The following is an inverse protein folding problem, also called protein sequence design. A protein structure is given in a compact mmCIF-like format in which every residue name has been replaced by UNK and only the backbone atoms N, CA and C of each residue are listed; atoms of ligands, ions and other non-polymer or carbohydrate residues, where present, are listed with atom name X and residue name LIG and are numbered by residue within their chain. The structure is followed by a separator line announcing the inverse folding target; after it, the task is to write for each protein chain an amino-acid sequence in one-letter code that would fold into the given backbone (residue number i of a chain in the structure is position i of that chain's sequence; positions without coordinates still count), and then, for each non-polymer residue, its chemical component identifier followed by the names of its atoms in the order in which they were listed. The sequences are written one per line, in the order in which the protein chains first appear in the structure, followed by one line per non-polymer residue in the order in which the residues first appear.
data_IF_104778628919
#
_entry.id   IF_104778628919
#
_cell.length_a   1.000
_cell.length_b   1.000
_cell.length_c   1.000
_cell.angle_alpha   90.00
_cell.angle_beta   90.00
_cell.angle_gamma   90.00
#
_symmetry.space_group_name_H-M   'P 1'
#
loop_
_entity.id
_entity.type
_entity.pdbx_description
1 polymer ?
#
# COMPACT_ATOMS: atom_id res chain seq x y z
N UNK A 1 25.42 18.39 -33.64
CA UNK A 1 25.75 17.71 -32.43
C UNK A 1 24.80 16.39 -32.57
N UNK A 2 25.86 15.17 -32.40
CA UNK A 2 25.00 13.81 -32.64
C UNK A 2 24.48 13.79 -31.89
N UNK A 3 23.44 12.82 -31.72
CA UNK A 3 22.31 12.36 -30.41
C UNK A 3 22.99 11.13 -30.54
N UNK A 4 23.78 10.90 -29.25
CA UNK A 4 24.28 9.52 -28.71
C UNK A 4 22.79 9.16 -27.87
N UNK A 5 22.38 7.77 -28.94
CA UNK A 5 21.43 6.64 -28.40
C UNK A 5 21.75 6.29 -27.01
N UNK A 6 21.46 6.15 -26.01
CA UNK A 6 21.70 5.40 -25.15
C UNK A 6 20.91 4.18 -25.44
N UNK A 7 21.95 2.96 -25.49
CA UNK A 7 22.08 1.47 -26.07
C UNK A 7 20.49 0.86 -25.06
N UNK A 8 19.74 0.45 -25.89
CA UNK A 8 18.40 -0.61 -24.94
C UNK A 8 19.25 -1.81 -24.58
N UNK A 9 19.18 -1.80 -22.95
CA UNK A 9 19.74 -2.78 -22.54
C UNK A 9 18.48 -4.36 -23.57
N UNK A 10 19.57 -5.15 -23.48
CA UNK A 10 19.42 -6.39 -24.65
C UNK A 10 18.19 -7.29 -24.74
N UNK A 11 18.26 -7.48 -26.06
CA UNK A 11 17.62 -8.56 -26.55
C UNK A 11 16.99 -9.70 -25.62
N UNK A 12 17.10 -10.05 -24.46
CA UNK A 12 16.84 -11.32 -23.69
C UNK A 12 15.85 -10.73 -22.72
N UNK A 13 15.08 -10.01 -23.07
CA UNK A 13 13.93 -9.22 -22.24
C UNK A 13 12.72 -9.74 -22.41
N UNK A 14 12.48 -9.93 -24.00
CA UNK A 14 10.85 -9.99 -24.70
C UNK A 14 10.70 -11.18 -24.34
N UNK A 15 10.87 -12.18 -23.46
CA UNK A 15 10.01 -13.44 -23.13
C UNK A 15 10.15 -13.81 -21.48
N UNK A 16 10.19 -12.43 -20.66
CA UNK A 16 10.15 -12.62 -19.45
C UNK A 16 8.83 -11.97 -19.19
N UNK A 17 7.68 -12.37 -17.60
CA UNK A 17 6.83 -11.71 -17.76
C UNK A 17 7.01 -10.91 -16.02
N UNK A 18 7.22 -9.66 -16.22
CA UNK A 18 7.64 -8.88 -14.81
C UNK A 18 6.64 -9.31 -13.94
N UNK A 19 6.74 -9.51 -12.56
CA UNK A 19 5.91 -9.29 -11.09
C UNK A 19 4.90 -7.68 -11.49
N UNK A 20 5.66 -6.65 -11.99
CA UNK A 20 4.98 -5.49 -11.97
C UNK A 20 5.66 -4.39 -12.61
N UNK A 21 5.06 -3.69 -13.41
CA UNK A 21 5.62 -2.95 -14.48
C UNK A 21 4.40 -1.50 -14.20
N UNK A 22 5.96 -0.52 -13.70
CA UNK A 22 5.23 0.95 -13.86
C UNK A 22 4.58 1.46 -15.47
N UNK A 23 4.08 2.29 -15.16
CA UNK A 23 3.45 3.06 -17.37
C UNK A 23 3.97 3.80 -16.77
N UNK A 24 4.90 4.80 -17.46
CA UNK A 24 5.34 5.63 -17.70
C UNK A 24 5.72 6.21 -19.30
N UNK A 25 4.92 7.77 -19.65
CA UNK A 25 4.94 7.85 -20.69
C UNK A 25 5.37 9.19 -21.22
N UNK A 26 5.22 9.71 -22.49
CA UNK A 26 5.73 11.20 -22.46
C UNK A 26 5.41 12.21 -21.13
N UNK A 27 4.25 11.96 -21.18
CA UNK A 27 3.21 12.67 -20.07
C UNK A 27 4.30 12.94 -18.56
N UNK A 28 4.45 11.83 -18.21
CA UNK A 28 5.78 11.88 -17.12
C UNK A 28 6.57 12.57 -16.97
N UNK A 29 7.77 12.38 -18.21
CA UNK A 29 8.76 12.53 -18.85
C UNK A 29 8.88 14.16 -19.19
N UNK A 30 7.77 14.86 -19.73
CA UNK A 30 7.80 16.42 -19.72
C UNK A 30 7.32 16.97 -18.51
N UNK A 31 6.43 16.41 -17.67
CA UNK A 31 6.50 16.82 -16.07
C UNK A 31 8.14 17.15 -15.88
N UNK A 32 8.64 16.11 -15.18
CA UNK A 32 9.58 16.05 -14.72
C UNK A 32 11.03 16.92 -15.21
N UNK A 33 10.95 16.81 -16.86
CA UNK A 33 11.78 17.88 -17.75
C UNK A 33 11.45 19.51 -17.01
N UNK A 34 10.22 19.70 -16.79
CA UNK A 34 10.03 21.13 -16.86
C UNK A 34 10.42 21.30 -15.32
N UNK A 35 10.35 20.49 -14.30
CA UNK A 35 10.81 20.73 -13.24
C UNK A 35 12.43 20.62 -13.20
N UNK A 36 13.13 20.14 -14.07
CA UNK A 36 14.32 20.40 -14.01
C UNK A 36 14.65 21.08 -14.74
N UNK A 37 14.15 21.80 -15.55
CA UNK A 37 14.84 23.37 -16.45
C UNK A 37 14.14 24.54 -15.23
N UNK A 38 12.93 24.27 -14.28
CA UNK A 38 12.91 25.98 -13.39
C UNK A 38 14.07 25.63 -13.06
N UNK A 39 14.59 24.88 -12.26
CA UNK A 39 15.49 24.74 -11.21
C UNK A 39 15.09 24.74 -9.91
N UNK A 40 13.59 24.63 -9.72
CA UNK A 40 13.03 24.75 -8.55
C UNK A 40 12.46 23.10 -7.91
N UNK A 41 14.08 22.44 -7.34
CA UNK A 41 13.76 20.98 -7.25
C UNK A 41 12.85 20.44 -6.49
N UNK A 42 12.54 21.56 -4.96
CA UNK A 42 12.17 20.71 -3.73
C UNK A 42 11.23 22.65 -3.16
N UNK A 43 10.37 22.42 -2.41
CA UNK A 43 9.57 22.80 -1.93
C UNK A 43 9.46 24.39 -3.17
N UNK A 44 9.26 23.84 -4.27
CA UNK A 44 8.44 24.64 -4.97
C UNK A 44 7.17 24.42 -4.89
N UNK A 45 6.25 24.63 -6.78
CA UNK A 45 5.05 24.66 -6.78
C UNK A 45 4.33 23.46 -6.92
N UNK A 46 4.98 22.62 -7.09
CA UNK A 46 4.78 20.82 -7.39
C UNK A 46 3.92 20.44 -6.52
N UNK A 47 5.05 20.83 -5.37
CA UNK A 47 3.51 19.99 -3.82
C UNK A 47 3.06 20.41 -3.85
N UNK A 48 2.40 21.60 -3.49
CA UNK A 48 0.98 21.69 -3.04
C UNK A 48 -0.17 21.59 -3.99
N UNK A 49 0.42 21.84 -5.33
CA UNK A 49 -0.32 21.27 -6.61
C UNK A 49 -1.12 19.59 -6.03
N UNK A 50 0.26 19.37 -6.27
CA UNK A 50 -0.12 17.65 -6.02
C UNK A 50 -0.96 16.97 -4.93
N UNK A 51 -0.46 17.93 -3.80
CA UNK A 51 -1.65 17.90 -2.41
C UNK A 51 -3.14 18.18 -2.95
N UNK A 52 -3.22 19.42 -3.27
CA UNK A 52 -4.69 19.95 -3.48
C UNK A 52 -5.11 18.87 -4.88
N UNK A 53 -4.64 18.21 -5.54
CA UNK A 53 -5.14 17.25 -6.63
C UNK A 53 -5.67 16.14 -6.39
N UNK A 54 -4.32 15.74 -5.50
CA UNK A 54 -4.48 13.88 -4.70
C UNK A 54 -6.21 14.27 -3.47
N UNK A 55 -6.03 15.33 -2.82
CA UNK A 55 -7.09 15.68 -1.90
C UNK A 55 -8.46 15.12 -2.85
N UNK A 56 -8.82 16.21 -3.87
CA UNK A 56 -9.69 16.16 -4.87
C UNK A 56 -10.10 14.66 -5.26
N UNK A 57 -9.13 14.09 -5.41
CA UNK A 57 -9.50 12.31 -5.85
C UNK A 57 -9.93 11.65 -4.87
N UNK A 58 -9.78 11.64 -4.12
CA UNK A 58 -10.05 11.11 -2.32
C UNK A 58 -11.05 11.85 -1.77
N UNK A 59 -11.38 12.82 -2.36
CA UNK A 59 -12.85 13.09 -1.51
C UNK A 59 -12.60 13.91 0.07
N UNK A 60 -11.13 13.74 0.42
CA UNK A 60 -10.42 14.55 1.39
C UNK A 60 -10.39 16.04 1.92
N UNK A 61 -10.35 17.16 3.18
CA UNK A 61 -10.59 18.30 2.68
C UNK A 61 -8.85 19.18 2.79
N UNK A 62 -8.01 17.61 2.87
CA UNK A 62 -7.03 18.27 3.05
C UNK A 62 -5.60 17.01 2.92
N UNK A 63 -4.19 17.24 2.26
CA UNK A 63 -3.94 16.28 2.16
C UNK A 63 -1.95 17.00 2.10
N UNK A 64 -1.41 15.82 2.48
CA UNK A 64 0.37 16.08 3.07
C UNK A 64 1.45 15.44 2.76
N UNK A 65 2.13 15.27 0.86
CA UNK A 65 2.59 14.96 0.48
C UNK A 65 4.37 14.55 1.53
N UNK A 66 4.65 13.29 1.15
CA UNK A 66 5.50 12.83 1.78
C UNK A 66 6.86 11.64 1.19
N UNK A 67 8.05 11.73 1.78
CA UNK A 67 8.96 11.14 1.34
C UNK A 67 8.70 9.74 0.48
N UNK A 68 8.14 9.01 1.77
CA UNK A 68 7.65 7.20 1.57
C UNK A 68 6.02 7.01 2.86
N UNK A 69 5.84 5.98 2.03
CA UNK A 69 4.18 5.29 2.78
C UNK A 69 4.37 5.49 4.41
N UNK A 70 5.63 4.66 4.48
CA UNK A 70 6.52 4.33 6.19
C UNK A 70 6.49 5.81 6.82
N UNK A 71 7.12 7.45 5.93
CA UNK A 71 6.97 8.21 6.30
C UNK A 71 5.68 8.90 6.97
N UNK A 72 5.03 8.83 5.64
CA UNK A 72 3.64 9.03 6.10
C UNK A 72 2.63 8.60 7.73
N UNK A 73 3.07 7.05 7.58
CA UNK A 73 2.69 5.98 8.36
C UNK A 73 2.71 6.73 9.91
N UNK A 74 4.17 6.73 9.94
CA UNK A 74 4.68 7.52 10.96
C UNK A 74 4.48 9.10 11.81
N UNK A 75 4.61 9.95 10.32
CA UNK A 75 3.80 11.05 10.55
C UNK A 75 2.44 11.12 11.22
N UNK A 76 1.55 10.20 10.21
CA UNK A 76 0.39 10.07 11.08
C UNK A 76 -0.17 9.69 12.52
N UNK A 77 0.48 8.89 12.68
CA UNK A 77 0.53 7.89 14.36
C UNK A 77 1.31 8.86 15.41
N UNK A 78 2.24 9.90 14.87
CA UNK A 78 2.63 10.80 15.83
C UNK A 78 1.50 11.94 16.12
N UNK A 79 1.21 12.56 14.67
CA UNK A 79 0.46 13.52 15.08
C UNK A 79 -1.27 12.98 15.58
N UNK A 80 -1.47 11.89 15.56
CA UNK A 80 -2.75 11.75 16.70
C UNK A 80 -2.57 11.55 17.91
N UNK A 81 -1.04 11.56 18.52
CA UNK A 81 -0.45 11.62 19.53
C UNK A 81 0.09 10.17 20.52
N UNK A 82 0.53 9.62 18.98
CA UNK A 82 1.08 8.33 20.03
C UNK A 82 2.15 8.16 20.51
N UNK A 83 2.42 7.63 21.45
CA UNK A 83 4.05 8.07 22.13
C UNK A 83 4.45 6.61 23.24
N UNK A 84 5.60 6.57 23.87
CA UNK A 84 6.07 5.99 24.67
C UNK A 84 5.18 5.18 25.38
N UNK A 85 5.24 3.87 25.34
CA UNK A 85 4.02 3.15 26.05
C UNK A 85 2.47 2.77 25.83
N UNK A 86 2.28 3.65 24.85
CA UNK A 86 1.01 3.45 23.89
C UNK A 86 0.92 1.81 23.00
N UNK A 87 0.03 1.57 22.86
CA UNK A 87 -0.53 0.48 21.55
C UNK A 87 -1.05 0.70 20.54
N UNK A 88 -0.65 0.34 19.61
CA UNK A 88 -1.56 0.57 18.22
C UNK A 88 -1.60 -0.91 17.73
N UNK A 89 -3.06 -0.94 17.08
CA UNK A 89 -3.62 -2.63 16.99
C UNK A 89 -3.62 -2.31 15.56
N UNK A 90 -2.91 -3.24 15.42
CA UNK A 90 -3.12 -3.65 13.25
C UNK A 90 -2.95 -5.37 12.91
N UNK A 91 -3.00 -5.05 11.99
CA UNK A 91 -2.83 -6.65 11.25
C UNK A 91 -1.53 -7.11 11.45
N UNK A 92 -1.42 -8.43 11.30
CA UNK A 92 0.02 -8.88 11.14
C UNK A 92 0.23 -9.41 9.99
N UNK A 93 -0.70 -9.45 8.98
CA UNK A 93 -1.24 -9.63 7.49
C UNK A 93 -0.69 -8.37 6.49
N UNK A 94 0.31 -7.36 6.32
CA UNK A 94 0.93 -6.61 6.42
C UNK A 94 2.24 -6.63 5.60
N UNK A 95 2.37 -5.37 5.01
CA UNK A 95 3.98 -4.72 4.50
C UNK A 95 4.42 -4.29 6.19
N UNK A 96 5.55 -4.71 6.64
CA UNK A 96 6.32 -4.63 7.76
C UNK A 96 6.39 -2.96 8.56
N UNK A 97 6.00 -1.95 7.56
CA UNK A 97 6.05 -0.30 7.83
C UNK A 97 4.68 -0.37 8.53
N UNK A 98 3.34 -1.09 8.21
CA UNK A 98 2.38 -0.33 9.45
C UNK A 98 2.86 -0.93 10.85
N UNK A 99 3.63 -2.14 10.99
CA UNK A 99 4.14 -2.15 12.46
C UNK A 99 5.11 -1.25 13.01
N UNK A 100 6.28 -1.48 12.14
CA UNK A 100 7.34 0.01 12.51
C UNK A 100 6.84 1.03 12.32
N UNK A 101 5.49 1.94 11.79
CA UNK A 101 5.69 3.44 12.17
C UNK A 101 5.39 3.41 14.08
N UNK A 102 4.42 2.16 14.42
CA UNK A 102 4.99 2.54 15.99
C UNK A 102 5.83 2.48 16.76
N UNK A 103 6.89 1.54 16.22
CA UNK A 103 8.03 1.65 17.22
C UNK A 103 8.99 2.97 16.51
N UNK A 104 8.90 3.40 15.97
CA UNK A 104 9.21 4.85 15.60
C UNK A 104 9.11 6.05 16.73
N UNK A 105 7.62 5.74 17.08
CA UNK A 105 7.30 6.36 18.64
C UNK A 105 7.14 6.05 19.91
N UNK A 106 7.69 4.54 19.97
CA UNK A 106 8.31 3.83 20.89
C UNK A 106 6.77 3.22 21.45
N UNK A 107 5.91 3.28 20.84
CA UNK A 107 5.08 2.08 21.25
C UNK A 107 5.10 0.94 20.63
N UNK A 108 4.02 0.52 20.75
CA UNK A 108 3.89 -1.62 21.03
C UNK A 108 3.06 -1.82 19.89
N UNK A 109 3.29 -2.22 18.65
CA UNK A 109 2.36 -2.77 17.95
C UNK A 109 1.47 -3.90 18.76
N UNK A 110 0.42 -4.20 18.39
CA UNK A 110 -0.52 -5.41 19.02
C UNK A 110 -1.05 -5.74 17.61
N UNK A 111 -0.69 -6.94 17.69
CA UNK A 111 -1.31 -7.60 16.25
C UNK A 111 -2.90 -8.17 16.62
N UNK A 112 -3.41 -8.06 15.69
CA UNK A 112 -5.02 -9.40 16.09
C UNK A 112 -5.38 -9.63 14.54
N UNK A 113 -6.09 -11.00 14.34
CA UNK A 113 -6.14 -11.86 13.47
C UNK A 113 -6.78 -11.17 11.93
N UNK A 114 -6.82 -12.06 11.04
CA UNK A 114 -7.51 -11.50 9.89
C UNK A 114 -8.88 -12.10 9.58
N UNK A 115 -9.20 -11.47 8.57
CA UNK A 115 -11.06 -11.99 7.86
C UNK A 115 -10.18 -13.04 7.02
N UNK A 116 -10.42 -14.22 7.01
CA UNK A 116 -10.35 -15.35 6.17
C UNK A 116 -10.69 -15.05 4.69
N UNK A 117 -11.68 -14.35 4.45
CA UNK A 117 -11.46 -13.81 2.98
C UNK A 117 -11.89 -12.28 2.93
N UNK A 118 -11.40 -11.60 3.49
CA UNK A 118 -11.33 -10.44 2.62
C UNK A 118 -9.82 -10.44 2.93
N UNK A 119 -8.86 -10.91 3.80
CA UNK A 119 -7.66 -10.71 4.30
C UNK A 119 -7.32 -9.50 5.21
N UNK A 120 -8.52 -8.80 5.20
CA UNK A 120 -8.48 -7.19 6.08
C UNK A 120 -8.10 -8.07 7.49
N UNK A 121 -7.69 -6.79 8.25
CA UNK A 121 -7.81 -7.10 10.44
C UNK A 121 -9.16 -6.94 10.47
N UNK A 122 -9.62 -8.40 10.85
CA UNK A 122 -11.06 -8.54 11.75
C UNK A 122 -11.16 -7.88 12.86
N UNK A 123 -12.45 -6.89 12.36
CA UNK A 123 -12.71 -6.14 13.75
C UNK A 123 -12.92 -6.48 15.12
N UNK A 124 -13.17 -7.94 14.89
CA UNK A 124 -13.76 -8.32 16.13
C UNK A 124 -12.70 -9.03 16.93
N UNK A 125 -11.61 -9.27 16.07
CA UNK A 125 -10.20 -9.58 16.58
C UNK A 125 -9.80 -7.98 17.16
N UNK A 126 -9.77 -7.19 16.64
CA UNK A 126 -9.30 -5.97 16.85
C UNK A 126 -9.99 -5.77 18.03
N UNK A 127 -11.19 -5.54 18.28
CA UNK A 127 -12.10 -5.48 19.55
C UNK A 127 -11.36 -5.98 21.03
N UNK A 128 -11.04 -7.16 20.38
CA UNK A 128 -10.74 -8.27 21.47
C UNK A 128 -9.21 -7.80 22.01
N UNK A 129 -8.45 -7.36 21.53
CA UNK A 129 -7.43 -6.91 21.48
C UNK A 129 -6.79 -5.46 22.64
N UNK A 130 -7.94 -4.99 22.16
CA UNK A 130 -8.11 -3.46 22.67
C UNK A 130 -7.55 -3.35 24.59
N UNK A 131 -6.68 -2.40 24.84
CA UNK A 131 -6.47 -2.43 26.51
C UNK A 131 -6.19 -0.66 26.72
N UNK A 132 -6.00 -1.06 28.04
CA UNK A 132 -5.96 1.16 28.44
C UNK A 132 -4.88 1.31 27.90
N UNK A 133 -4.01 0.83 27.27
CA UNK A 133 -2.80 1.51 26.61
C UNK A 133 -3.01 2.00 25.28
N UNK A 134 -4.03 1.12 24.37
CA UNK A 134 -4.38 1.40 23.19
C UNK A 134 -4.91 2.54 23.08
N UNK A 135 -4.17 3.18 22.29
CA UNK A 135 -4.35 4.97 21.63
C UNK A 135 -5.16 5.01 20.30
N UNK A 136 -4.16 3.87 18.92
CA UNK A 136 -5.05 3.82 17.66
C UNK A 136 -4.89 2.24 17.49
N UNK A 137 -6.08 2.58 16.40
CA UNK A 137 -6.52 1.06 15.15
C UNK A 137 -5.91 1.19 14.37
N UNK A 138 -5.49 0.49 13.70
CA UNK A 138 -4.59 0.94 12.13
C UNK A 138 -4.65 0.07 11.04
N UNK A 139 -5.98 -0.07 10.58
CA UNK A 139 -6.52 -0.86 9.53
C UNK A 139 -5.61 -1.09 8.16
N UNK A 140 -4.94 -1.82 7.66
CA UNK A 140 -4.78 -1.80 6.28
C UNK A 140 -5.93 -2.53 5.12
N UNK A 141 -5.98 -1.85 4.41
CA UNK A 141 -6.56 -1.90 3.03
C UNK A 141 -6.15 -3.05 2.14
N UNK A 142 -5.75 -4.23 2.90
CA UNK A 142 -4.32 -5.06 2.38
C UNK A 142 -4.91 -5.45 0.58
N UNK A 143 -3.96 -5.31 -0.05
CA UNK A 143 -4.30 -5.82 -1.56
C UNK A 143 -5.28 -4.74 -2.57
N UNK A 144 -5.15 -3.52 -2.02
CA UNK A 144 -6.76 -2.58 -2.52
C UNK A 144 -8.26 -3.04 -1.87
N UNK A 145 -8.66 -3.61 -1.29
CA UNK A 145 -9.76 -4.27 -0.45
C UNK A 145 -9.84 -3.61 0.38
N UNK A 146 -11.19 -2.59 0.23
CA UNK A 146 -11.51 -1.53 1.66
C UNK A 146 -11.63 -2.64 3.24
N UNK A 147 -11.08 -2.32 4.11
CA UNK A 147 -11.25 -2.56 5.49
C UNK A 147 -13.00 -2.47 6.13
N UNK A 148 -13.30 -2.90 6.34
CA UNK A 148 -14.68 -2.26 7.76
C UNK A 148 -14.25 -1.43 8.49
N UNK A 149 -14.88 -0.22 7.97
CA UNK A 149 -14.39 1.27 8.41
C UNK A 149 -15.13 1.50 9.18
N UNK A 150 -16.93 0.99 9.18
CA UNK A 150 -17.63 1.48 10.14
C UNK A 150 -17.84 0.54 11.47
N UNK A 151 -17.14 -0.46 10.97
CA UNK A 151 -17.21 -1.41 12.40
C UNK A 151 -15.86 -0.72 12.88
N UNK A 152 -14.93 -0.55 12.63
CA UNK A 152 -13.71 0.22 13.42
C UNK A 152 -13.86 1.04 14.02
N UNK A 153 -14.66 2.39 13.39
CA UNK A 153 -14.97 3.52 13.62
C UNK A 153 -15.81 3.41 15.24
N UNK A 154 -16.69 2.46 14.83
CA UNK A 154 -17.95 1.95 16.13
C UNK A 154 -16.97 1.89 17.13
N UNK A 155 -15.39 0.56 17.42
CA UNK A 155 -14.61 0.08 18.21
C UNK A 155 -13.91 1.41 18.80
N UNK A 156 -13.37 2.57 17.95
CA UNK A 156 -13.25 3.66 18.02
C UNK A 156 -13.62 4.87 18.75
N UNK A 157 -15.33 4.61 18.47
CA UNK A 157 -15.63 5.72 19.55
C UNK A 157 -16.37 4.91 21.08
N UNK A 158 -16.58 3.83 21.23
CA UNK A 158 -16.57 3.18 22.36
C UNK A 158 -15.67 3.47 23.25
N UNK A 159 -13.83 3.26 22.82
CA UNK A 159 -12.71 3.42 23.16
C UNK A 159 -12.09 4.24 23.13
N UNK A 160 -13.03 5.11 23.24
CA UNK A 160 -12.14 6.75 23.14
C UNK A 160 -10.57 6.64 21.89
N UNK A 161 -10.41 5.82 20.58
CA UNK A 161 -9.65 5.62 19.76
C UNK A 161 -9.13 6.58 18.93
N UNK A 162 -8.10 6.61 18.42
CA UNK A 162 -7.40 7.19 17.10
C UNK A 162 -7.56 6.12 16.07
N UNK A 163 -7.81 6.81 14.67
CA UNK A 163 -7.65 5.83 13.65
C UNK A 163 -7.00 6.28 12.69
N UNK A 164 -6.26 5.50 12.26
CA UNK A 164 -5.18 5.79 11.37
C UNK A 164 -5.16 4.60 10.03
N UNK A 165 -5.21 5.00 8.52
CA UNK A 165 -5.73 4.16 7.53
C UNK A 165 -4.35 3.77 7.03
N UNK A 166 -4.11 2.86 6.93
CA UNK A 166 -2.93 2.40 6.04
C UNK A 166 -3.57 1.63 4.44
N UNK A 167 -3.63 3.05 3.76
CA UNK A 167 -3.99 2.63 2.21
C UNK A 167 -2.94 2.47 1.21
N UNK A 168 -1.92 2.22 1.72
CA UNK A 168 -0.21 2.30 0.65
C UNK A 168 -0.93 1.73 -0.74
N UNK A 169 -1.83 0.41 -0.59
CA UNK A 169 -2.21 -0.68 -1.01
C UNK A 169 -3.63 -0.33 -1.98
N UNK A 170 -4.53 0.50 -1.47
CA UNK A 170 -5.57 1.11 -1.85
C UNK A 170 -6.33 2.02 -2.76
N UNK A 171 -5.27 2.93 -3.24
CA UNK A 171 -5.63 3.87 -4.48
C UNK A 171 -6.53 3.68 -5.31
N UNK A 172 -7.97 3.83 -5.58
CA UNK A 172 -9.04 4.05 -6.04
C UNK A 172 -9.57 3.00 -5.70
N UNK A 173 -10.08 2.55 -4.32
CA UNK A 173 -11.01 1.76 -4.00
C UNK A 173 -11.99 2.63 -3.25
N UNK A 174 -12.89 1.71 -3.22
CA UNK A 174 -14.16 2.63 -2.22
C UNK A 174 -14.67 1.72 -1.67
N UNK A 175 -15.22 2.55 -0.85
CA UNK A 175 -16.77 1.35 0.52
C UNK A 175 -17.82 1.68 -0.40
N UNK A 176 -18.54 0.65 0.79
CA UNK A 176 -20.00 0.28 0.00
C UNK A 176 -21.09 1.39 -0.27
N UNK A 177 -20.78 2.39 1.10
CA UNK A 177 -21.54 3.65 1.38
C UNK A 177 -20.95 4.70 -0.40
N UNK A 178 -19.82 4.11 -0.74
CA UNK A 178 -19.86 5.47 -2.05
C UNK A 178 -18.35 6.06 -1.74
N UNK A 179 -18.09 6.18 -0.48
CA UNK A 179 -16.88 6.87 0.23
C UNK A 179 -15.27 6.33 -0.56
N UNK A 180 -14.59 7.26 -0.84
CA UNK A 180 -13.45 7.01 -1.48
C UNK A 180 -12.48 6.44 -0.33
N UNK A 181 -11.47 5.73 -0.10
CA UNK A 181 -10.59 5.12 0.55
C UNK A 181 -9.65 6.50 1.08
N UNK A 182 -9.55 7.21 1.96
CA UNK A 182 -9.16 8.28 2.07
C UNK A 182 -10.03 9.28 2.51
N UNK A 183 -11.24 9.51 1.69
CA UNK A 183 -12.36 10.11 1.84
C UNK A 183 -13.19 10.14 3.41
N UNK A 184 -12.88 9.53 4.62
CA UNK A 184 -13.30 9.40 6.00
C UNK A 184 -12.81 10.29 7.10
N UNK A 185 -12.01 11.02 6.58
CA UNK A 185 -11.61 12.16 7.52
C UNK A 185 -10.40 11.64 8.58
N UNK A 186 -10.24 10.49 8.47
CA UNK A 186 -8.83 9.85 9.36
C UNK A 186 -7.60 10.08 8.53
N UNK A 187 -6.63 10.39 9.25
CA UNK A 187 -5.57 10.31 8.72
C UNK A 187 -5.19 8.91 7.77
N UNK A 188 -4.79 9.05 6.78
CA UNK A 188 -5.24 8.42 6.05
C UNK A 188 -3.99 8.04 4.88
N UNK A 189 -3.23 6.80 4.35
CA UNK A 189 -1.31 7.06 4.00
C UNK A 189 -1.93 6.26 2.99
N UNK A 190 -1.30 6.71 1.78
CA UNK A 190 -0.93 6.42 0.46
C UNK A 190 0.62 6.37 0.16
N UNK A 191 1.02 5.24 -0.22
CA UNK A 191 2.38 5.20 -1.05
C UNK A 191 2.73 5.23 -2.49
N UNK A 192 3.75 5.62 -2.80
CA UNK A 192 3.56 5.62 -4.38
C UNK A 192 5.39 5.15 -4.69
N UNK A 193 5.45 3.87 -4.20
CA UNK A 193 6.33 3.58 -4.60
C UNK A 193 6.41 2.30 -6.16
N UNK A 194 7.13 2.29 -6.73
CA UNK A 194 7.43 2.01 -8.23
C UNK A 194 6.27 1.06 -8.84
N UNK A 195 6.00 0.09 -8.14
CA UNK A 195 5.10 -0.84 -8.01
C UNK A 195 3.17 -0.47 -7.85
N UNK A 196 3.32 0.79 -7.14
CA UNK A 196 1.70 0.94 -6.85
C UNK A 196 1.06 1.87 -7.83
N UNK A 197 -0.43 2.00 -7.81
CA UNK A 197 -1.44 1.98 -8.78
C UNK A 197 -1.08 3.23 -9.45
N UNK A 198 -0.17 4.56 -8.55
CA UNK A 198 0.45 5.70 -9.41
C UNK A 198 1.63 5.81 -8.71
N UNK A 199 2.71 5.81 -8.84
CA UNK A 199 3.96 6.20 -8.92
C UNK A 199 4.91 7.36 -8.87
N UNK A 200 5.73 7.90 -8.15
CA UNK A 200 6.63 8.58 -7.98
C UNK A 200 8.15 8.12 -7.93
N UNK A 201 8.21 6.86 -8.40
CA UNK A 201 9.48 6.12 -7.55
C UNK A 201 9.30 5.97 -6.30
N UNK A 202 9.58 7.11 -5.10
CA UNK A 202 9.43 6.65 -3.78
C UNK A 202 8.31 8.58 -3.89
N UNK A 203 7.36 7.74 -2.53
CA UNK A 203 6.74 9.09 -2.27
C UNK A 203 5.43 8.12 -1.33
N UNK A 204 4.82 9.17 -0.62
CA UNK A 204 3.59 9.05 -0.31
C UNK A 204 2.52 10.17 -0.31
N UNK A 205 1.42 9.95 0.43
CA UNK A 205 0.48 11.04 0.80
C UNK A 205 -0.30 10.79 2.14
N UNK A 206 -0.50 12.31 2.53
CA UNK A 206 -1.18 11.73 4.16
C UNK A 206 -2.40 12.34 3.44
N UNK A 207 -3.88 11.79 3.84
CA UNK A 207 -5.17 13.15 3.56
C UNK A 207 -5.46 12.72 4.76
N UNK A 208 -6.73 13.93 5.81
CA UNK A 208 -7.10 14.05 6.58
C UNK A 208 -8.13 15.19 6.33
N UNK A 209 -9.33 15.16 7.37
CA UNK A 209 -10.01 16.34 7.89
C UNK A 209 -9.60 17.26 9.02
N UNK A 210 -8.71 16.79 9.57
CA UNK A 210 -8.11 17.97 11.02
C UNK A 210 -7.20 19.00 10.00
N UNK A 211 -7.52 20.32 10.14
CA UNK A 211 -6.48 21.48 9.85
C UNK A 211 -5.11 21.50 10.91
N UNK A 212 -5.64 20.93 12.16
CA UNK A 212 -4.44 21.29 12.99
C UNK A 212 -3.76 19.96 13.02
N UNK A 213 -4.47 18.72 12.69
CA UNK A 213 -3.19 17.55 12.60
C UNK A 213 -2.11 18.04 11.22
N UNK A 214 -2.99 18.49 10.14
CA UNK A 214 -2.30 18.84 8.83
C UNK A 214 -0.84 19.64 9.33
N UNK A 215 -1.52 20.80 10.04
CA UNK A 215 -0.46 21.75 9.92
C UNK A 215 1.18 20.86 10.87
N UNK A 216 0.42 20.53 11.49
CA UNK A 216 1.65 19.11 12.95
C UNK A 216 2.28 18.25 11.79
N UNK A 217 1.72 18.11 10.57
CA UNK A 217 2.56 17.18 9.58
C UNK A 217 3.33 17.90 8.90
N UNK A 218 2.59 18.94 8.44
CA UNK A 218 3.14 19.93 7.62
C UNK A 218 4.83 20.03 8.52
N UNK A 219 4.26 20.82 9.39
CA UNK A 219 5.52 21.58 9.96
C UNK A 219 6.49 20.28 10.43
N UNK A 220 6.35 18.93 10.84
CA UNK A 220 7.20 17.67 11.12
C UNK A 220 7.97 17.09 9.87
N UNK A 221 6.85 16.77 8.54
CA UNK A 221 7.83 16.52 7.55
C UNK A 221 8.91 17.44 7.25
N UNK A 222 8.99 18.73 7.34
CA UNK A 222 9.99 19.77 6.91
C UNK A 222 10.83 20.17 8.24
N UNK A 223 11.38 19.20 8.91
CA UNK A 223 11.94 19.25 10.42
C UNK A 223 11.95 20.29 11.46
N UNK A 224 10.42 20.25 11.55
CA UNK A 224 9.77 20.81 13.20
C UNK A 224 9.97 22.35 12.40
N UNK A 225 9.21 22.86 11.63
CA UNK A 225 9.66 24.18 11.30
C UNK A 225 8.27 24.76 11.90
N UNK A 226 8.25 25.92 12.20
CA UNK A 226 7.22 27.04 12.29
C UNK A 226 5.83 27.14 11.67
N UNK A 227 4.71 27.45 12.30
CA UNK A 227 3.71 27.23 11.50
C UNK A 227 3.86 28.71 10.08
N UNK A 228 4.73 29.51 10.78
CA UNK A 228 4.66 30.68 10.01
C UNK A 228 5.49 30.54 8.69
N UNK A 229 6.00 29.27 8.67
CA UNK A 229 7.44 28.73 7.68
C UNK A 229 8.81 29.52 7.94
N UNK A 230 8.79 30.38 9.28
CA UNK A 230 10.43 31.13 9.70
C UNK A 230 11.32 30.43 9.09
N UNK A 231 12.31 30.90 8.60
CA UNK A 231 13.69 29.66 8.25
C UNK A 231 14.49 29.61 9.25
N UNK A 232 14.07 30.17 10.08
CA UNK A 232 14.97 30.34 11.64
C UNK A 232 14.57 29.56 12.33
N UNK A 233 12.77 29.48 13.05
CA UNK A 233 12.47 29.18 14.12
C UNK A 233 12.03 27.59 13.51
N UNK A 234 12.28 26.23 14.71
CA UNK A 234 11.71 25.24 14.66
C UNK A 234 11.37 25.00 16.16
N UNK A 235 10.14 24.97 16.22
CA UNK A 235 9.44 25.12 17.33
C UNK A 235 8.87 23.40 17.84
N UNK A 236 9.30 22.51 17.16
CA UNK A 236 8.78 20.92 17.57
C UNK A 236 10.02 20.24 16.92
N UNK A 237 10.27 18.72 17.61
CA UNK A 237 10.92 18.30 16.67
C UNK A 237 10.52 17.63 15.08
N UNK A 238 11.06 17.68 13.81
CA UNK A 238 10.70 17.25 12.89
C UNK A 238 11.63 16.05 12.25
N UNK A 239 11.35 16.11 11.00
CA UNK A 239 12.26 15.61 10.36
C UNK A 239 12.12 15.42 9.00
N UNK A 240 13.08 14.66 7.72
CA UNK A 240 13.30 14.94 6.85
C UNK A 240 12.31 14.50 6.15
N UNK A 241 10.99 14.49 5.37
CA UNK A 241 10.19 13.63 4.72
C UNK A 241 9.49 14.44 3.88
N UNK A 242 10.08 15.25 3.30
CA UNK A 242 9.37 16.29 2.10
C UNK A 242 9.75 15.44 0.76
N UNK A 243 8.38 15.49 0.30
CA UNK A 243 8.98 14.84 -1.22
C UNK A 243 9.74 16.10 -2.07
N UNK A 244 9.99 15.49 -3.10
CA UNK A 244 9.96 16.91 -3.93
C UNK A 244 9.64 17.17 -5.23
N UNK A 245 9.70 18.28 -5.58
CA UNK A 245 9.05 18.95 -6.64
C UNK A 245 9.17 18.16 -7.94
N UNK A 246 10.34 16.96 -8.27
CA UNK A 246 10.69 16.00 -9.55
C UNK A 246 9.15 14.69 -9.61
N UNK A 247 9.10 14.38 -8.03
CA UNK A 247 8.43 13.18 -7.67
C UNK A 247 7.34 13.57 -7.58
N UNK A 248 6.98 14.84 -7.30
CA UNK A 248 5.41 15.41 -7.39
C UNK A 248 5.03 16.27 -8.29
N UNK A 249 6.00 16.53 -9.67
CA UNK A 249 5.45 16.35 -11.29
C UNK A 249 4.98 15.26 -11.87
N UNK A 250 5.67 14.02 -11.39
CA UNK A 250 5.77 12.81 -11.84
C UNK A 250 4.16 12.53 -11.25
N UNK A 251 4.02 12.59 -10.14
CA UNK A 251 2.89 12.13 -9.50
C UNK A 251 1.60 12.94 -9.98
N UNK A 252 1.41 14.56 -10.46
CA UNK A 252 0.94 14.93 -11.23
C UNK A 252 -0.02 14.52 -12.53
N UNK A 253 1.41 14.00 -13.00
CA UNK A 253 1.01 13.21 -14.29
C UNK A 253 0.52 11.86 -14.27
N UNK A 254 1.23 11.21 -13.56
CA UNK A 254 0.20 10.06 -12.89
C UNK A 254 -1.37 10.10 -12.38
N UNK A 255 -1.55 11.01 -11.81
CA UNK A 255 -2.62 11.57 -10.94
C UNK A 255 -4.18 11.36 -12.10
N UNK A 256 -3.33 12.60 -13.46
CA UNK A 256 -3.87 12.49 -14.36
C UNK A 256 -4.23 11.69 -14.84
N UNK A 257 -4.03 10.26 -14.94
CA UNK A 257 -4.34 9.14 -16.30
C UNK A 257 -4.40 8.26 -15.13
N UNK A 258 -4.81 8.08 -13.72
CA UNK A 258 -5.65 7.15 -12.62
C UNK A 258 -6.17 6.37 -13.01
N UNK A 259 -7.75 6.90 -13.41
CA UNK A 259 -8.52 6.12 -13.98
C UNK A 259 -8.19 5.27 -14.64
N UNK A 260 -7.80 5.52 -15.97
CA UNK A 260 -7.00 4.73 -17.26
C UNK A 260 -6.16 3.72 -16.58
N UNK A 261 -5.54 3.70 -15.83
CA UNK A 261 -4.80 2.84 -15.00
C UNK A 261 -5.10 1.85 -13.92
N UNK A 262 -6.44 2.05 -13.67
CA UNK A 262 -7.08 1.48 -12.59
C UNK A 262 -8.41 0.53 -13.41
N UNK A 263 -8.58 1.15 -14.35
CA UNK A 263 -9.63 0.04 -15.60
C UNK A 263 -8.90 -0.81 -16.11
N UNK A 264 -7.86 -1.02 -16.24
CA UNK A 264 -6.89 -1.52 -16.90
C UNK A 264 -6.49 -2.61 -16.09
N UNK A 265 -6.07 -2.43 -14.63
CA UNK A 265 -6.06 -3.14 -13.86
C UNK A 265 -7.01 -4.37 -13.27
N UNK A 266 -8.33 -3.33 -12.86
CA UNK A 266 -9.65 -4.20 -13.02
C UNK A 266 -9.55 -5.36 -14.51
N UNK A 267 -9.79 -5.14 -15.53
CA UNK A 267 -9.37 -5.97 -16.73
C UNK A 267 -8.54 -6.84 -16.54
N UNK A 268 -6.95 -6.59 -16.03
CA UNK A 268 -6.23 -7.82 -15.76
C UNK A 268 -6.88 -8.72 -14.79
N UNK A 269 -7.61 -8.34 -13.54
CA UNK A 269 -8.04 -9.50 -12.69
C UNK A 269 -9.05 -10.35 -12.97
N UNK A 270 -9.96 -9.68 -14.19
CA UNK A 270 -11.11 -9.97 -14.89
C UNK A 270 -10.58 -11.26 -15.65
N UNK A 271 -9.45 -11.21 -16.47
CA UNK A 271 -9.18 -12.18 -17.50
C UNK A 271 -8.54 -13.35 -16.37
N UNK A 272 -7.06 -13.09 -15.17
CA UNK A 272 -6.88 -13.98 -14.29
C UNK A 272 -8.71 -14.80 -13.72
N UNK A 273 -9.37 -13.76 -13.59
CA UNK A 273 -10.79 -14.92 -13.00
C UNK A 273 -10.93 -15.72 -13.75
N UNK A 274 -11.22 -15.52 -14.64
CA UNK A 274 -11.73 -16.22 -15.89
C UNK A 274 -11.03 -17.53 -16.25
N UNK A 275 -9.36 -17.30 -16.48
CA UNK A 275 -8.07 -18.14 -16.69
C UNK A 275 -8.08 -19.19 -15.50
N UNK A 276 -8.24 -18.70 -14.11
CA UNK A 276 -7.61 -19.36 -12.84
C UNK A 276 -9.00 -20.24 -12.25
N UNK A 277 -10.44 -19.78 -13.07
CA UNK A 277 -11.91 -20.34 -12.36
C UNK A 277 -11.66 -22.23 -12.09
N UNK A 278 -11.26 -22.64 -13.02
CA UNK A 278 -11.30 -24.19 -12.91
C UNK A 278 -10.36 -24.67 -11.87
N UNK A 279 -8.95 -23.64 -11.88
CA UNK A 279 -7.84 -24.71 -11.13
C UNK A 279 -8.58 -25.21 -9.36
N UNK A 280 -8.59 -26.69 -9.38
CA UNK A 280 -9.19 -26.83 -8.22
C UNK A 280 -8.25 -26.96 -6.95
N UNK A 281 -8.89 -26.61 -5.52
CA UNK A 281 -8.30 -25.84 -4.77
C UNK A 281 -7.27 -24.69 -4.63
N UNK A 282 -7.17 -23.60 -5.64
CA UNK A 282 -6.64 -22.28 -5.56
C UNK A 282 -8.15 -21.44 -4.88
N UNK A 283 -7.21 -20.61 -4.26
CA UNK A 283 -8.26 -19.61 -3.67
C UNK A 283 -7.80 -17.89 -4.74
N UNK A 284 -8.40 -17.63 -5.50
CA UNK A 284 -9.05 -16.36 -5.59
C UNK A 284 -8.72 -15.16 -5.24
N UNK A 285 -8.61 -13.73 -5.14
CA UNK A 285 -8.75 -12.70 -4.34
C UNK A 285 -10.89 -13.10 -4.32
N UNK A 286 -11.25 -12.43 -3.45
CA UNK A 286 -12.47 -11.99 -3.15
C UNK A 286 -13.71 -11.36 -4.18
N UNK A 287 -14.75 -11.81 -4.17
CA UNK A 287 -15.25 -10.41 -4.97
C UNK A 287 -15.40 -9.69 -4.07
N UNK A 288 -15.67 -8.39 -4.72
CA UNK A 288 -16.18 -7.15 -4.21
C UNK A 288 -17.50 -7.46 -3.50
N UNK A 289 -17.78 -6.89 -2.21
CA UNK A 289 -19.34 -6.74 -1.51
C UNK A 289 -19.63 -5.74 -1.00
N UNK A 290 -20.87 -6.09 -0.68
CA UNK A 290 -22.40 -4.70 -0.48
C UNK A 290 -21.96 -3.78 -0.85
N UNK A 291 -21.19 -3.29 -2.14
CA UNK A 291 -20.85 -2.12 -2.99
C UNK A 291 -19.55 -1.64 -3.03
N UNK A 292 -18.50 -2.49 -1.90
CA UNK A 292 -17.38 -1.85 -2.00
C UNK A 292 -16.56 -2.23 -3.67
N UNK A 293 -15.85 -1.03 -3.81
CA UNK A 293 -14.88 -1.33 -5.15
C UNK A 293 -13.57 -1.68 -4.88
N UNK A 294 -12.66 -2.34 -5.32
CA UNK A 294 -11.16 -2.88 -5.13
C UNK A 294 -10.68 -1.62 -5.54
N UNK A 295 -9.34 -1.30 -5.16
CA UNK A 295 -8.73 -0.03 -6.08
C UNK A 295 -7.16 -1.62 -6.24
N UNK A 296 -7.63 -2.42 -7.17
CA UNK A 296 -6.69 -3.24 -8.09
C UNK A 296 -5.00 -3.30 -8.05
N UNK A 297 -4.64 -3.25 -6.80
CA UNK A 297 -2.84 -3.39 -6.29
C UNK A 297 -2.24 -4.62 -7.00
N UNK A 298 -2.08 -5.50 -6.33
CA UNK A 298 -1.70 -6.61 -6.52
C UNK A 298 -3.12 -8.07 -7.14
N UNK A 299 -2.42 -8.94 -7.43
CA UNK A 299 -3.42 -10.62 -7.64
C UNK A 299 -2.69 -11.30 -6.87
N UNK A 300 -3.11 -11.42 -5.61
CA UNK A 300 -2.76 -12.67 -4.74
C UNK A 300 -3.58 -13.44 -4.56
N UNK A 301 -2.97 -15.08 -5.42
CA UNK A 301 -3.43 -16.52 -5.13
C UNK A 301 -3.29 -17.12 -4.04
N UNK A 302 -4.19 -17.84 -2.98
CA UNK A 302 -3.65 -18.81 -2.07
C UNK A 302 -3.51 -20.16 -2.47
N UNK A 303 -2.61 -21.20 -2.70
CA UNK A 303 -2.40 -21.69 -3.10
C UNK A 303 -2.96 -23.47 -2.16
N UNK A 304 -3.63 -24.63 -3.00
CA UNK A 304 -4.11 -25.45 -2.57
C UNK A 304 -3.31 -26.02 -0.97
N UNK A 305 -4.01 -26.24 0.36
CA UNK A 305 -3.20 -26.66 1.37
C UNK A 305 -2.61 -28.23 1.28
N UNK A 306 -1.02 -27.66 1.67
CA UNK A 306 -0.34 -29.47 1.32
C UNK A 306 0.86 -28.56 0.01
N UNK A 307 0.82 -28.26 -0.57
CA UNK A 307 1.22 -27.57 -1.98
C UNK A 307 2.62 -26.73 -1.66
N UNK A 308 3.99 -27.09 -1.91
CA UNK A 308 5.06 -26.34 -1.74
C UNK A 308 5.27 -25.39 -2.63
N UNK A 309 4.51 -23.76 -1.79
CA UNK A 309 4.44 -22.68 -2.51
C UNK A 309 6.02 -22.88 -3.29
N UNK A 310 6.79 -22.74 -2.86
CA UNK A 310 8.73 -22.48 -3.40
C UNK A 310 8.98 -23.10 -4.65
N UNK A 311 8.23 -24.82 -4.57
CA UNK A 311 8.15 -25.24 -5.72
C UNK A 311 7.45 -24.62 -7.04
N UNK A 312 6.23 -24.22 -6.33
CA UNK A 312 5.59 -23.20 -7.76
C UNK A 312 5.74 -22.00 -7.97
N UNK A 313 6.99 -21.44 -7.49
CA UNK A 313 7.64 -20.50 -7.78
C UNK A 313 9.09 -20.55 -8.47
N UNK A 314 9.51 -21.53 -8.27
CA UNK A 314 10.84 -22.10 -9.23
C UNK A 314 10.08 -22.60 -10.69
N UNK A 315 8.85 -23.32 -10.74
CA UNK A 315 8.00 -23.77 -12.23
C UNK A 315 7.31 -22.42 -13.01
N UNK A 316 7.17 -21.76 -12.17
CA UNK A 316 7.20 -20.09 -12.92
C UNK A 316 8.00 -19.50 -13.23
N UNK A 317 8.87 -19.61 -12.61
CA UNK A 317 10.56 -18.77 -13.01
C UNK A 317 11.08 -19.45 -14.06
N UNK A 318 11.02 -20.91 -14.15
CA UNK A 318 11.59 -21.63 -15.27
C UNK A 318 10.63 -21.73 -16.46
N UNK A 319 9.87 -20.70 -16.53
CA UNK A 319 9.00 -20.49 -17.21
C UNK A 319 9.40 -19.02 -17.71
N UNK A 320 10.12 -18.42 -17.50
CA UNK A 320 10.11 -16.85 -17.36
C UNK A 320 8.80 -16.02 -16.96
N UNK A 321 8.54 -16.54 -15.98
CA UNK A 321 7.28 -15.70 -14.92
C UNK A 321 7.89 -15.10 -13.44
N UNK A 322 7.49 -14.04 -12.94
CA UNK A 322 8.23 -13.47 -11.92
C UNK A 322 6.51 -13.96 -10.94
N UNK A 323 7.10 -14.84 -9.70
CA UNK A 323 5.81 -14.91 -8.56
C UNK A 323 7.21 -14.16 -7.38
N UNK A 324 6.03 -13.63 -6.38
CA UNK A 324 6.78 -13.81 -4.78
C UNK A 324 5.82 -14.67 -3.89
N UNK A 325 6.33 -14.78 -2.89
CA UNK A 325 5.37 -14.91 -1.53
C UNK A 325 4.93 -13.77 -1.04
N UNK A 326 3.68 -13.56 -0.78
CA UNK A 326 2.89 -11.98 -0.73
C UNK A 326 1.42 -12.01 0.42
N UNK A 327 2.29 -11.54 1.61
CA UNK A 327 2.78 -11.30 2.22
C UNK A 327 3.19 -12.12 3.47
N UNK A 328 4.46 -12.04 4.14
CA UNK A 328 4.74 -12.84 5.42
C UNK A 328 4.11 -12.42 6.87
N UNK A 329 3.78 -13.48 7.94
CA UNK A 329 3.57 -13.04 8.12
C UNK A 329 4.27 -12.00 9.60
N UNK A 330 3.79 -10.67 9.82
CA UNK A 330 4.78 -9.87 10.62
C UNK A 330 5.31 -10.53 11.83
N UNK A 331 4.49 -10.70 12.95
CA UNK A 331 4.63 -11.25 13.95
C UNK A 331 6.10 -12.65 14.20
N UNK A 332 6.19 -13.33 13.08
CA UNK A 332 6.50 -14.37 12.81
C UNK A 332 8.46 -14.22 12.02
N UNK A 333 8.51 -12.98 11.73
CA UNK A 333 9.69 -12.28 11.40
C UNK A 333 10.65 -11.87 12.94
N UNK A 334 11.83 -12.43 12.21
CA UNK A 334 13.18 -12.53 13.57
C UNK A 334 12.94 -11.62 14.34
N UNK A 335 13.05 -10.13 13.95
CA UNK A 335 12.83 -9.33 14.70
C UNK A 335 11.91 -8.80 15.65
N UNK A 336 10.39 -9.27 15.46
CA UNK A 336 9.04 -9.27 16.31
C UNK A 336 9.45 -10.29 17.00
N UNK A 337 9.54 -11.60 16.70
CA UNK A 337 9.87 -12.90 17.64
C UNK A 337 10.84 -12.95 18.81
N UNK A 338 12.07 -11.81 18.45
CA UNK A 338 12.93 -11.84 19.23
C UNK A 338 12.84 -10.52 20.33
N UNK A 339 11.56 -9.81 19.66
CA UNK A 339 11.52 -8.20 20.54
C UNK A 339 10.78 -8.84 21.38
N UNK A 340 9.37 -9.23 21.04
CA UNK A 340 8.09 -9.48 21.42
C UNK A 340 7.69 -10.43 21.78
N UNK A 341 8.53 -11.68 21.63
CA UNK A 341 7.93 -12.89 22.11
C UNK A 341 6.99 -14.29 21.12
N UNK A 342 6.50 -13.14 20.42
CA UNK A 342 5.41 -13.90 19.14
C UNK A 342 5.66 -15.24 18.80
N UNK A 343 4.85 -16.24 18.52
CA UNK A 343 4.81 -17.72 18.13
C UNK A 343 3.99 -17.84 17.14
N UNK A 344 4.63 -19.16 16.46
CA UNK A 344 3.75 -19.62 15.54
C UNK A 344 2.51 -20.15 16.62
N UNK A 345 1.40 -19.79 15.79
CA UNK A 345 0.15 -20.29 16.61
C UNK A 345 -0.61 -19.35 17.15
N UNK A 346 -0.27 -17.79 17.07
CA UNK A 346 -1.10 -17.25 17.55
C UNK A 346 -2.25 -16.18 16.68
N UNK A 347 -1.41 -16.42 15.25
CA UNK A 347 -2.72 -15.72 14.33
C UNK A 347 -2.78 -16.51 13.36
N UNK A 348 -3.51 -17.65 13.85
CA UNK A 348 -3.77 -18.81 12.84
C UNK A 348 -4.19 -18.64 11.28
N UNK A 349 -5.28 -17.76 11.21
CA UNK A 349 -5.84 -17.48 10.04
C UNK A 349 -4.41 -16.35 9.18
N UNK A 350 -3.84 -15.68 9.92
CA UNK A 350 -2.37 -14.87 9.37
C UNK A 350 -2.10 -15.99 8.49
N UNK A 351 -1.76 -16.83 9.16
CA UNK A 351 -0.35 -17.74 9.33
C UNK A 351 -0.73 -18.69 8.05
N UNK A 352 -1.88 -19.47 8.25
CA UNK A 352 -2.61 -20.35 7.05
C UNK A 352 -2.19 -18.93 5.79
N UNK A 353 -2.42 -18.20 5.73
CA UNK A 353 -3.11 -17.45 4.20
C UNK A 353 -1.35 -16.61 4.31
N UNK A 354 -0.35 -16.60 4.90
CA UNK A 354 0.85 -15.89 4.62
C UNK A 354 1.83 -17.05 4.30
N UNK A 355 1.42 -18.59 4.49
CA UNK A 355 1.79 -19.94 4.47
C UNK A 355 1.67 -20.18 2.77
N UNK A 356 0.87 -19.95 2.18
CA UNK A 356 -0.43 -19.95 1.25
C UNK A 356 -0.15 -19.05 -0.11
N UNK A 357 -0.07 -17.64 0.14
CA UNK A 357 -0.08 -16.74 -0.79
C UNK A 357 1.08 -16.61 -1.17
N UNK A 358 0.46 -16.78 -2.51
CA UNK A 358 1.35 -16.08 -3.53
C UNK A 358 1.10 -14.82 -5.11
N UNK A 359 2.11 -14.18 -4.95
CA UNK A 359 1.19 -12.76 -5.90
C UNK A 359 1.96 -13.45 -7.10
N UNK A 360 0.82 -12.76 -8.57
CA UNK A 360 1.15 -13.36 -9.92
C UNK A 360 1.55 -12.10 -10.37
N UNK A 361 2.15 -11.95 -11.45
CA UNK A 361 2.49 -10.96 -12.50
C UNK A 361 1.28 -9.80 -12.62
N UNK A 362 1.14 -9.38 -12.36
CA UNK A 362 0.37 -7.68 -12.18
C UNK A 362 0.61 -6.44 -12.58
N UNK A 363 -0.26 -5.71 -13.48
CA UNK A 363 0.14 -4.67 -13.86
C UNK A 363 -0.77 -3.46 -14.63
N UNK A 364 -1.12 -2.47 -14.97
CA UNK A 364 -2.08 -2.46 -16.14
C UNK A 364 -1.04 -2.21 -17.36
N UNK A 365 -2.23 -2.63 -18.39
CA UNK A 365 -2.60 -3.28 -19.82
C UNK A 365 -1.52 -5.27 -20.30
N UNK A 366 -2.00 -5.40 -18.66
CA UNK A 366 -1.21 -6.93 -19.56
C UNK A 366 -2.52 -7.55 -20.13
N UNK A 367 -1.63 -8.16 -21.04
CA UNK A 367 -2.23 -8.79 -22.37
C UNK A 367 -3.07 -10.44 -22.02
N UNK A 368 -4.13 -10.87 -22.21
CA UNK A 368 -4.65 -11.97 -22.23
C UNK A 368 -3.75 -13.29 -22.59
N UNK A 369 -2.86 -13.29 -23.52
CA UNK A 369 -1.56 -14.30 -23.70
C UNK A 369 -0.25 -14.08 -22.61
N UNK A 370 -0.49 -13.05 -21.98
CA UNK A 370 0.11 -13.15 -20.57
C UNK A 370 -0.40 -13.71 -19.63
N UNK A 371 -1.45 -13.12 -19.25
CA UNK A 371 -2.30 -13.92 -18.45
C UNK A 371 -2.49 -15.53 -18.91
N UNK A 372 -2.80 -16.10 -19.89
CA UNK A 372 -2.69 -17.58 -20.20
C UNK A 372 -1.63 -18.02 -19.91
N UNK A 373 -0.26 -17.33 -20.43
CA UNK A 373 0.58 -18.24 -20.17
C UNK A 373 1.21 -18.26 -18.35
N UNK A 374 0.76 -17.38 -17.60
CA UNK A 374 0.98 -17.34 -16.09
C UNK A 374 -0.14 -18.16 -15.71
N UNK A 375 -1.22 -18.59 -16.18
CA UNK A 375 -2.02 -19.25 -15.44
C UNK A 375 -1.73 -20.89 -15.97
N UNK A 376 -1.39 -21.61 -17.37
CA UNK A 376 -0.92 -22.70 -17.55
C UNK A 376 0.27 -22.94 -16.77
N UNK A 377 1.57 -22.19 -16.50
CA UNK A 377 2.35 -22.27 -15.34
C UNK A 377 2.36 -22.52 -14.33
N UNK A 378 0.97 -21.94 -13.68
CA UNK A 378 0.72 -21.69 -12.49
C UNK A 378 0.06 -23.13 -12.06
N UNK A 379 -0.66 -23.93 -13.57
CA UNK A 379 -0.92 -25.26 -13.09
C UNK A 379 -0.61 -26.21 -13.56
N UNK A 380 0.75 -26.07 -14.36
CA UNK A 380 1.67 -26.97 -14.24
C UNK A 380 2.31 -26.77 -13.18
N UNK A 381 2.75 -26.06 -11.87
CA UNK A 381 3.46 -25.86 -11.16
C UNK A 381 2.48 -26.60 -9.44
N UNK A 382 1.26 -26.22 -9.73
CA UNK A 382 0.12 -27.01 -9.02
C UNK A 382 0.47 -28.87 -9.36
N UNK A 383 0.24 -28.85 -10.39
CA UNK A 383 0.13 -30.71 -11.33
C UNK A 383 1.20 -31.46 -10.84
N UNK A 384 2.63 -30.25 -10.61
CA UNK A 384 3.54 -31.34 -9.97
C UNK A 384 3.82 -31.36 -8.49
N UNK A 385 3.11 -31.37 -7.83
CA UNK A 385 2.92 -31.20 -6.52
C UNK A 385 2.24 -32.34 -6.28
N UNK A 386 0.56 -32.24 -6.81
CA UNK A 386 0.14 -34.01 -6.46
C UNK A 386 0.50 -34.88 -7.02
#
# INVERSE_FOLDING_TARGET
MSSRRVPSVGAAADDLIPLARPVLGEAEELAVLEVLRSGQLSLGPRVPEFERLFAARVDSPFASAVSSGTAGLHLALRAVGVGEGDEVITSPFSFVASANAALYERARPVFADIDPVTLNLDPAAAAAAVTERTRVILPVHIFGYPADMPAFERIADRHDLAIVEDACEALGARHADGIPVGGRGHPTVFGFYANKQLTTGEGGMITLADHKLKERIDSERNQGRAPDMSWLDHDRLGFNYRLSDIACALGIAQLARLEEMLVARAKAAELYREALAGVEGLRLPCVDRGGDVRGWFVFVVQLPSGVARDSVIRTLAAAGIQSKPYLPAIHLMSFYRERFGYRAGEFPVCEDVAARSLALPFFPGMREGEVARVSEGLSEGLAAET
#
